data_IF_345243577751
#
_entry.id   IF_345243577751
#
_cell.length_a   1.000
_cell.length_b   1.000
_cell.length_c   1.000
_cell.angle_alpha   90.00
_cell.angle_beta   90.00
_cell.angle_gamma   90.00
#
_symmetry.space_group_name_H-M   'P 1'
#
loop_
_entity.id
_entity.type
_entity.pdbx_description
1 polymer ?
#
# COMPACT_ATOMS: atom_id res chain seq x y z
N UNK A 1 6.57 -10.11 13.61
CA UNK A 1 7.44 -10.37 12.39
C UNK A 1 6.97 -11.11 11.48
N UNK A 2 7.00 -12.26 11.52
CA UNK A 2 6.68 -13.37 10.46
C UNK A 2 5.94 -12.68 9.64
N UNK A 3 4.05 -12.39 10.40
CA UNK A 3 2.73 -12.03 9.90
C UNK A 3 3.02 -10.38 8.74
N UNK A 4 3.99 -9.57 9.49
CA UNK A 4 4.55 -8.25 8.83
C UNK A 4 5.39 -8.27 7.56
N UNK A 5 5.81 -9.52 7.46
CA UNK A 5 6.54 -10.40 6.15
C UNK A 5 5.89 -10.45 5.15
N UNK A 6 4.98 -11.47 5.69
CA UNK A 6 3.85 -12.32 4.83
C UNK A 6 3.05 -10.76 4.30
N UNK A 7 2.24 -9.98 5.08
CA UNK A 7 1.62 -9.34 4.68
C UNK A 7 2.85 -8.04 3.29
N UNK A 8 3.87 -7.96 3.67
CA UNK A 8 4.74 -7.09 2.92
C UNK A 8 4.79 -7.64 1.55
N UNK A 9 5.33 -9.35 1.04
CA UNK A 9 5.03 -9.92 0.51
C UNK A 9 3.81 -10.21 -0.62
N UNK A 10 2.58 -10.37 0.52
CA UNK A 10 1.57 -10.22 -0.66
C UNK A 10 1.12 -8.90 -0.93
N UNK A 11 1.69 -7.80 -0.16
CA UNK A 11 1.78 -6.21 -1.35
C UNK A 11 1.77 -6.09 -2.27
N UNK A 12 3.60 -6.84 -2.38
CA UNK A 12 4.55 -6.66 -3.03
C UNK A 12 4.04 -7.79 -4.55
N UNK A 13 3.27 -8.71 -4.15
CA UNK A 13 2.21 -9.78 -5.45
C UNK A 13 1.06 -8.63 -5.84
N UNK A 14 0.46 -8.05 -5.30
CA UNK A 14 -0.34 -7.74 -5.63
C UNK A 14 -0.07 -6.32 -6.37
N UNK A 15 1.12 -5.42 -6.03
CA UNK A 15 1.44 -4.48 -7.37
C UNK A 15 1.68 -5.38 -8.52
N UNK A 16 2.26 -6.25 -8.98
CA UNK A 16 2.31 -6.49 -10.48
C UNK A 16 0.55 -6.68 -10.99
N UNK A 17 -0.37 -7.40 -10.11
CA UNK A 17 -1.52 -7.26 -10.26
C UNK A 17 -2.18 -6.52 -11.28
N UNK A 18 -2.02 -4.75 -10.10
CA UNK A 18 -2.10 -3.25 -10.04
C UNK A 18 -1.33 -3.43 -11.83
N UNK A 19 -0.28 -3.50 -11.72
CA UNK A 19 0.46 -2.83 -12.76
C UNK A 19 0.55 -3.39 -14.34
N UNK A 20 0.07 -4.87 -13.88
CA UNK A 20 -0.67 -5.40 -15.59
C UNK A 20 -2.19 -4.91 -15.65
N UNK A 21 -3.08 -4.93 -14.63
CA UNK A 21 -4.37 -4.33 -15.17
C UNK A 21 -4.34 -3.01 -15.32
N UNK A 22 -3.62 -1.98 -15.20
CA UNK A 22 -3.45 -0.42 -15.70
C UNK A 22 -2.70 0.04 -17.08
N UNK A 23 -2.03 -0.99 -17.06
CA UNK A 23 -0.97 -1.18 -18.54
C UNK A 23 -1.44 -1.93 -19.28
N UNK A 24 -2.68 -2.53 -19.46
CA UNK A 24 -3.37 -2.76 -20.38
C UNK A 24 -4.45 -2.07 -20.99
N UNK A 25 -5.08 -1.04 -20.12
CA UNK A 25 -5.51 0.79 -20.42
C UNK A 25 -5.07 1.93 -20.88
N UNK A 26 -3.72 1.84 -21.40
CA UNK A 26 -2.71 2.64 -22.08
C UNK A 26 -3.77 4.23 -22.02
N UNK A 27 -4.75 4.56 -22.51
CA UNK A 27 -5.36 5.90 -22.21
C UNK A 27 -5.56 6.22 -21.10
N UNK A 28 -5.76 5.32 -20.31
CA UNK A 28 -6.63 5.54 -18.63
C UNK A 28 -5.49 5.33 -17.44
N UNK A 29 -4.49 4.82 -17.86
CA UNK A 29 -3.19 4.67 -16.93
C UNK A 29 -2.71 6.01 -16.18
N UNK A 30 -2.78 7.21 -16.51
CA UNK A 30 -2.81 8.12 -15.80
C UNK A 30 -4.09 8.81 -14.89
N UNK A 31 -5.09 8.11 -15.26
CA UNK A 31 -6.09 8.22 -14.44
C UNK A 31 -5.99 7.16 -13.07
N UNK A 32 -5.73 6.21 -13.36
CA UNK A 32 -5.69 4.86 -12.40
C UNK A 32 -4.74 5.07 -11.70
N UNK A 33 -3.21 5.82 -12.32
CA UNK A 33 -2.09 6.06 -11.42
C UNK A 33 -2.14 7.42 -10.63
N UNK A 34 -3.47 8.36 -11.01
CA UNK A 34 -4.15 9.31 -10.12
C UNK A 34 -4.80 8.95 -8.95
N UNK A 35 -5.42 8.13 -9.24
CA UNK A 35 -6.13 7.41 -7.97
C UNK A 35 -5.48 6.36 -7.06
N UNK A 36 -4.38 5.36 -7.62
CA UNK A 36 -3.31 5.03 -6.45
C UNK A 36 -2.56 6.12 -5.87
N UNK A 37 -2.45 6.92 -6.45
CA UNK A 37 -1.58 8.34 -5.30
C UNK A 37 -2.60 8.53 -4.57
N UNK A 38 -3.61 9.05 -4.81
CA UNK A 38 -4.84 9.27 -4.09
C UNK A 38 -4.86 8.39 -2.82
N UNK A 39 -5.07 7.24 -3.40
CA UNK A 39 -5.41 6.01 -2.24
C UNK A 39 -4.41 6.00 -1.39
N UNK A 40 -3.44 5.63 -1.79
CA UNK A 40 -2.25 5.47 -0.82
C UNK A 40 -1.94 6.88 -0.05
N UNK A 41 -1.83 7.98 -0.32
CA UNK A 41 -1.96 9.50 0.84
C UNK A 41 -3.41 9.35 1.51
N UNK A 42 -4.43 8.87 0.78
CA UNK A 42 -5.60 8.94 1.83
C UNK A 42 -5.40 8.12 3.20
N UNK A 43 -4.78 6.83 2.50
CA UNK A 43 -4.83 5.72 3.69
C UNK A 43 -3.49 6.27 4.36
N UNK A 44 -2.72 6.92 4.19
CA UNK A 44 -1.14 7.98 5.12
C UNK A 44 -1.99 8.58 6.12
N UNK A 45 -2.93 9.51 6.04
CA UNK A 45 -3.81 10.34 6.73
C UNK A 45 -4.38 9.76 7.53
N UNK A 46 -5.17 8.54 6.92
CA UNK A 46 -6.11 8.07 7.73
C UNK A 46 -4.80 7.67 9.12
N UNK A 47 -4.33 6.52 8.48
CA UNK A 47 -3.12 5.56 9.45
C UNK A 47 -2.25 6.40 10.48
N UNK A 48 -2.26 7.87 10.19
CA UNK A 48 -1.24 8.81 10.73
C UNK A 48 -2.41 9.20 11.92
N UNK A 49 -3.38 9.62 11.67
CA UNK A 49 -4.85 9.89 12.55
C UNK A 49 -5.20 9.26 13.66
N UNK A 50 -5.50 7.87 12.92
CA UNK A 50 -5.83 6.75 13.84
C UNK A 50 -4.27 6.64 15.01
N UNK A 51 -3.00 6.62 14.63
CA UNK A 51 -2.16 6.21 15.07
C UNK A 51 -2.35 7.42 16.01
N UNK A 52 -2.21 8.32 16.26
CA UNK A 52 -1.99 9.89 16.90
C UNK A 52 -3.05 9.52 17.76
N UNK A 53 -4.50 9.34 17.48
CA UNK A 53 -5.60 8.83 18.48
C UNK A 53 -4.83 7.96 19.89
N UNK A 54 -4.67 6.65 19.26
CA UNK A 54 -4.17 5.20 20.00
C UNK A 54 -3.26 5.46 20.65
N UNK A 55 -2.07 6.82 20.26
CA UNK A 55 -1.00 6.87 21.20
C UNK A 55 -1.45 7.66 22.49
N UNK A 56 -2.81 8.36 22.34
CA UNK A 56 -2.99 9.27 24.10
C UNK A 56 -3.79 7.88 24.22
N UNK A 57 -4.57 7.37 23.75
CA UNK A 57 -5.37 6.14 24.67
C UNK A 57 -4.99 4.64 24.89
N UNK A 58 -3.42 4.48 24.85
CA UNK A 58 -3.13 3.64 24.92
C UNK A 58 -3.15 2.10 25.17
N UNK A 59 -4.49 1.94 24.26
CA UNK A 59 -5.70 0.51 23.96
C UNK A 59 -4.71 -0.12 22.98
N UNK A 60 -3.46 -1.02 23.04
CA UNK A 60 -3.19 -1.96 22.06
C UNK A 60 -4.95 -2.92 21.83
N UNK A 61 -5.28 -2.54 20.68
CA UNK A 61 -6.24 -3.37 20.26
C UNK A 61 -6.31 -4.01 19.06
N UNK A 62 -6.81 -5.28 18.94
CA UNK A 62 -6.70 -5.76 18.08
C UNK A 62 -7.19 -5.24 16.49
N UNK A 63 -7.30 -4.40 16.50
CA UNK A 63 -7.78 -3.07 15.30
C UNK A 63 -6.03 -2.57 15.12
N UNK A 64 -5.72 -2.53 16.03
CA UNK A 64 -4.43 -2.04 15.52
C UNK A 64 -3.27 -2.08 15.24
N UNK A 65 -3.29 -3.88 15.38
CA UNK A 65 -2.55 -4.94 14.68
C UNK A 65 -3.00 -5.18 13.38
N UNK A 66 -4.18 -4.67 12.70
CA UNK A 66 -4.59 -5.14 11.65
C UNK A 66 -4.56 -4.13 10.73
N UNK A 67 -4.38 -2.13 11.58
CA UNK A 67 -4.29 -1.27 10.90
C UNK A 67 -2.52 -1.52 10.36
N UNK A 68 -1.45 -2.07 11.09
CA UNK A 68 -0.34 -2.37 10.84
C UNK A 68 0.34 -3.47 9.79
N UNK A 69 -0.72 -4.33 9.91
CA UNK A 69 -0.42 -5.03 8.73
C UNK A 69 -0.81 -4.70 7.44
N UNK A 70 -2.18 -4.04 7.29
CA UNK A 70 -2.61 -3.59 6.05
C UNK A 70 -1.13 -2.46 5.83
N UNK A 71 -0.55 -1.23 6.85
CA UNK A 71 0.28 -0.93 6.04
C UNK A 71 1.33 -1.56 6.14
N UNK A 72 2.15 -2.55 6.36
CA UNK A 72 3.17 -3.43 6.03
C UNK A 72 2.58 -3.93 4.41
N UNK A 73 1.36 -4.46 4.06
CA UNK A 73 0.87 -4.82 2.48
C UNK A 73 1.02 -3.62 1.59
N UNK A 74 0.27 -2.55 2.47
CA UNK A 74 0.77 -0.91 1.41
C UNK A 74 2.19 -0.91 1.09
N UNK A 75 3.32 -0.84 1.52
CA UNK A 75 4.79 -0.70 1.76
C UNK A 75 4.69 -1.56 0.87
N UNK A 76 4.41 -2.84 0.77
CA UNK A 76 4.69 -4.42 -0.37
C UNK A 76 4.08 -3.91 -1.62
N UNK A 77 3.29 -3.11 -1.48
CA UNK A 77 2.48 -2.61 -2.83
C UNK A 77 3.31 -1.78 -3.52
N UNK A 78 3.50 -0.53 -2.55
CA UNK A 78 4.20 0.83 -3.31
C UNK A 78 5.69 0.48 -3.90
N UNK A 79 6.52 -0.45 -2.83
CA UNK A 79 7.65 -1.04 -3.31
C UNK A 79 7.49 -1.93 -4.48
N UNK A 80 6.59 -2.44 -4.99
CA UNK A 80 6.93 -3.75 -5.81
C UNK A 80 6.46 -2.89 -7.18
N UNK A 81 5.42 -1.88 -6.85
CA UNK A 81 5.05 -0.56 -8.30
C UNK A 81 6.31 -0.23 -8.47
N UNK A 82 7.17 0.56 -8.00
CA UNK A 82 8.71 1.27 -8.17
C UNK A 82 9.34 0.58 -8.95
N UNK A 83 9.57 -0.89 -8.28
CA UNK A 83 10.34 -1.93 -9.25
C UNK A 83 10.03 -2.13 -10.28
N UNK A 84 8.60 -2.27 -10.67
CA UNK A 84 7.78 -2.49 -12.03
C UNK A 84 7.93 -1.47 -12.74
N UNK A 85 7.98 -0.41 -12.11
CA UNK A 85 8.05 1.24 -13.45
C UNK A 85 9.76 0.98 -13.65
N UNK A 86 10.69 0.67 -12.70
CA UNK A 86 12.38 0.78 -13.07
C UNK A 86 12.75 -0.78 -14.21
N UNK A 87 11.75 -1.78 -14.18
CA UNK A 87 12.08 -3.07 -15.03
C UNK A 87 11.77 -2.60 -16.55
N UNK A 88 10.39 -1.54 -16.59
CA UNK A 88 10.93 -1.44 -17.92
C UNK A 88 11.07 -0.08 -18.52
N UNK A 89 12.25 0.20 -17.77
CA UNK A 89 12.85 1.45 -18.48
C UNK A 89 14.62 1.03 -18.73
N UNK A 90 14.73 -0.14 -19.05
CA UNK A 90 15.96 -0.84 -19.97
C UNK A 90 15.77 -1.50 -21.23
#
# INVERSE_FOLDING_TARGET
>A
MLFSLISFFGGFLASSLIDTSLGEFSEWAVVGSSILVATVEGFNAFYFSYKRTQVIFRTSSYLGILFDLLNYFKLGLVYGLIVDAFKLGS
#
